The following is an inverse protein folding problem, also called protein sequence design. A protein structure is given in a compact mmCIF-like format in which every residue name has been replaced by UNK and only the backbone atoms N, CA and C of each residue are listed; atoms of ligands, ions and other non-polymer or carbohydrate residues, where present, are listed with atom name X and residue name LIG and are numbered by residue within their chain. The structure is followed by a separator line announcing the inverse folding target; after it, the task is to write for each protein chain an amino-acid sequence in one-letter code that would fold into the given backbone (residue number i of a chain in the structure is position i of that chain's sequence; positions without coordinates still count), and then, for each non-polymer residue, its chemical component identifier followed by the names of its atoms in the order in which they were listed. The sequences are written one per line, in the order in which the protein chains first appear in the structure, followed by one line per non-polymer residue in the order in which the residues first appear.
data_IF_741078439477
#
_entry.id   IF_741078439477
#
_cell.length_a   1.000
_cell.length_b   1.000
_cell.length_c   1.000
_cell.angle_alpha   90.00
_cell.angle_beta   90.00
_cell.angle_gamma   90.00
#
_symmetry.space_group_name_H-M   'P 1'
#
loop_
_entity.id
_entity.type
_entity.pdbx_description
1 polymer ?
#
# COMPACT_ATOMS: atom_id res chain seq x y z
N UNK A 1 28.38 -0.58 26.62
CA UNK A 1 28.74 -1.39 24.83
C UNK A 1 27.26 -0.87 24.11
N UNK A 2 27.36 0.34 23.17
CA UNK A 2 26.05 0.50 22.77
C UNK A 2 26.08 -0.77 21.43
N UNK A 3 24.77 -1.69 22.01
CA UNK A 3 23.79 -2.08 21.38
C UNK A 3 23.61 -1.86 19.60
N UNK A 4 24.56 -2.48 18.72
CA UNK A 4 24.23 -2.05 17.39
C UNK A 4 22.82 -2.96 17.58
N UNK A 5 21.57 -2.34 16.96
CA UNK A 5 20.23 -2.84 16.94
C UNK A 5 20.36 -2.71 15.26
N UNK A 6 20.31 -3.63 14.64
CA UNK A 6 20.34 -4.30 12.89
C UNK A 6 18.96 -2.82 12.94
N UNK A 7 19.70 -2.81 11.10
CA UNK A 7 18.44 -1.93 10.68
C UNK A 7 17.73 -2.87 10.03
N UNK A 8 16.50 -2.54 9.18
CA UNK A 8 15.78 -3.15 8.13
C UNK A 8 16.35 -2.39 7.12
N UNK A 9 16.43 -3.46 5.85
CA UNK A 9 16.90 -3.54 4.85
C UNK A 9 15.86 -2.91 3.63
N UNK A 10 16.25 -2.25 2.99
CA UNK A 10 15.21 -1.77 1.89
C UNK A 10 14.88 -2.97 1.20
N UNK A 11 13.26 -3.11 1.02
CA UNK A 11 13.20 -4.27 -0.60
C UNK A 11 11.99 -3.37 -1.09
N UNK A 12 11.87 -3.77 -2.34
CA UNK A 12 10.69 -3.42 -2.85
C UNK A 12 9.98 -4.78 -3.73
N UNK A 13 9.23 -4.90 -3.38
CA UNK A 13 8.21 -5.56 -4.22
C UNK A 13 7.05 -5.09 -5.18
N UNK A 14 6.49 -5.94 -6.76
CA UNK A 14 5.54 -5.54 -7.02
C UNK A 14 4.24 -6.12 -7.01
N UNK A 15 2.81 -5.39 -7.32
CA UNK A 15 1.68 -5.85 -6.81
C UNK A 15 1.19 -5.37 -8.13
N UNK A 16 0.81 -6.85 -9.34
CA UNK A 16 0.23 -6.73 -10.32
C UNK A 16 -1.68 -6.08 -10.11
N UNK A 17 -1.88 -4.76 -11.04
CA UNK A 17 -3.03 -4.15 -10.81
C UNK A 17 -4.25 -4.88 -12.44
N UNK A 18 -5.35 -5.81 -12.09
CA UNK A 18 -6.05 -5.89 -13.08
C UNK A 18 -6.98 -5.71 -12.55
N UNK A 19 -7.95 -5.57 -13.66
CA UNK A 19 -9.74 -4.67 -14.25
C UNK A 19 -9.97 -5.67 -13.24
N UNK A 20 -11.26 -5.41 -12.41
CA UNK A 20 -11.78 -5.94 -11.66
C UNK A 20 -13.18 -5.54 -11.24
N UNK A 21 -14.24 -5.95 -10.72
CA UNK A 21 -15.28 -6.02 -10.18
C UNK A 21 -15.36 -5.36 -9.14
N UNK A 22 -16.27 -3.99 -8.91
CA UNK A 22 -17.08 -3.33 -8.03
C UNK A 22 -17.55 -3.96 -6.52
N UNK A 23 -17.39 -5.16 -6.27
CA UNK A 23 -17.77 -5.69 -5.19
C UNK A 23 -16.70 -5.48 -4.27
N UNK A 24 -17.00 -4.86 -3.37
CA UNK A 24 -16.34 -4.81 -1.87
C UNK A 24 -15.97 -3.26 -0.82
N UNK A 25 -16.53 -2.41 -2.41
CA UNK A 25 -15.90 -0.99 -2.89
C UNK A 25 -17.14 -0.14 -2.36
N UNK A 26 -18.50 -0.64 -1.74
CA UNK A 26 -19.41 0.39 -1.56
C UNK A 26 -19.45 1.60 -0.66
N UNK A 27 -20.00 2.57 -0.26
CA UNK A 27 -19.74 3.57 0.61
C UNK A 27 -19.48 2.98 1.85
N UNK A 28 -20.11 1.83 2.37
CA UNK A 28 -20.01 1.14 3.49
C UNK A 28 -18.83 0.07 3.77
N UNK A 29 -18.17 -0.31 3.07
CA UNK A 29 -16.86 -0.40 3.19
C UNK A 29 -15.70 0.14 2.75
N UNK A 30 -15.46 0.84 1.71
CA UNK A 30 -14.36 1.43 1.02
C UNK A 30 -14.63 2.94 0.98
N UNK A 31 -16.10 3.69 1.16
CA UNK A 31 -16.31 4.73 0.87
C UNK A 31 -16.33 5.38 -0.41
N UNK A 32 -16.68 4.61 -1.63
CA UNK A 32 -16.11 4.32 -3.12
C UNK A 32 -17.82 4.74 -3.90
N UNK A 33 -18.30 6.07 -3.80
CA UNK A 33 -19.69 6.14 -5.30
C UNK A 33 -19.56 5.24 -5.96
N UNK A 34 -20.24 4.71 -6.10
CA UNK A 34 -20.27 3.36 -7.23
C UNK A 34 -21.22 3.62 -8.44
N UNK A 35 -20.81 4.25 -9.39
CA UNK A 35 -21.86 4.53 -10.94
C UNK A 35 -21.38 3.42 -12.14
N UNK A 36 -21.81 3.57 -13.23
CA UNK A 36 -22.04 2.34 -14.28
C UNK A 36 -20.77 2.66 -14.44
N UNK A 37 -20.66 3.82 -14.92
CA UNK A 37 -19.15 4.61 -15.54
C UNK A 37 -17.85 3.99 -14.57
N UNK A 38 -17.77 4.08 -13.03
CA UNK A 38 -16.78 3.33 -12.49
C UNK A 38 -15.58 2.45 -12.71
N UNK A 39 -14.03 2.56 -12.97
CA UNK A 39 -13.31 1.70 -13.34
C UNK A 39 -12.95 1.26 -11.91
N UNK A 40 -12.54 -0.26 -12.04
CA UNK A 40 -11.45 -0.77 -10.89
C UNK A 40 -10.58 -1.45 -11.52
N UNK A 41 -9.50 -1.21 -10.68
CA UNK A 41 -8.02 -1.94 -10.68
C UNK A 41 -7.95 -2.88 -9.27
N UNK A 42 -7.96 -3.82 -9.08
CA UNK A 42 -6.95 -4.77 -8.10
C UNK A 42 -6.09 -5.52 -7.99
N UNK A 43 -5.46 -5.84 -6.91
CA UNK A 43 -3.99 -6.09 -7.11
C UNK A 43 -4.07 -6.50 -5.33
N UNK A 44 -3.17 -8.08 -5.12
CA UNK A 44 -2.81 -8.64 -3.47
C UNK A 44 -1.32 -9.18 -3.89
N UNK A 45 -0.92 -8.85 -2.37
CA UNK A 45 0.10 -9.37 -2.30
C UNK A 45 0.25 -10.22 -0.64
N UNK A 46 -0.16 -11.70 -0.70
CA UNK A 46 -0.04 -12.40 0.68
C UNK A 46 0.74 -12.08 1.62
N UNK A 47 1.89 -12.21 1.50
CA UNK A 47 3.13 -11.32 2.77
C UNK A 47 4.24 -10.74 1.84
N UNK A 48 4.72 -9.80 2.68
CA UNK A 48 5.97 -9.30 2.36
C UNK A 48 6.90 -9.17 3.50
N UNK A 49 7.98 -10.22 3.27
CA UNK A 49 9.21 -10.12 4.68
C UNK A 49 10.33 -8.85 4.57
N UNK A 50 10.56 -8.32 5.46
CA UNK A 50 11.73 -7.10 5.61
C UNK A 50 12.72 -7.68 6.12
N UNK A 51 13.95 -8.09 5.86
CA UNK A 51 14.97 -8.34 6.41
C UNK A 51 16.12 -7.68 7.13
N UNK A 52 16.35 -7.58 8.26
CA UNK A 52 17.52 -6.42 9.05
C UNK A 52 18.48 -6.94 8.40
N UNK A 53 19.71 -5.80 8.78
CA UNK A 53 20.99 -6.11 7.93
C UNK A 53 21.71 -7.76 8.42
N UNK A 54 21.16 -7.97 9.70
CA UNK A 54 21.92 -9.25 9.84
C UNK A 54 21.40 -10.70 9.08
N UNK A 55 20.33 -10.49 8.30
CA UNK A 55 19.71 -11.58 7.17
C UNK A 55 18.76 -12.20 8.25
N UNK A 56 18.10 -11.66 9.49
CA UNK A 56 16.98 -11.88 9.72
C UNK A 56 15.85 -11.18 9.63
N UNK A 57 14.71 -11.97 10.12
CA UNK A 57 13.27 -11.18 10.17
C UNK A 57 13.11 -9.61 10.74
N UNK A 58 13.14 -9.24 10.59
CA UNK A 58 12.73 -7.57 10.96
C UNK A 58 11.33 -7.55 10.91
N UNK A 59 10.39 -6.66 9.82
CA UNK A 59 9.64 -6.69 9.66
C UNK A 59 8.57 -7.60 9.03
N UNK A 60 7.18 -7.83 9.33
CA UNK A 60 6.44 -8.72 8.39
C UNK A 60 5.03 -8.08 7.78
N UNK A 61 5.18 -7.53 6.58
CA UNK A 61 3.75 -7.02 5.78
C UNK A 61 3.11 -8.06 5.42
N UNK A 62 1.57 -8.21 5.22
CA UNK A 62 0.66 -9.39 4.81
C UNK A 62 -0.53 -8.55 4.61
N UNK A 63 -1.09 -9.47 3.74
CA UNK A 63 -2.33 -9.56 2.94
C UNK A 63 -2.32 -8.11 2.29
N UNK A 64 -1.20 -7.56 1.82
CA UNK A 64 -1.63 -6.20 0.89
C UNK A 64 -2.56 -6.38 -0.43
N UNK A 65 -3.81 -5.22 -0.03
CA UNK A 65 -4.61 -4.97 -1.21
C UNK A 65 -4.25 -4.34 -1.35
N UNK A 66 -4.55 -3.70 -3.08
CA UNK A 66 -4.12 -2.82 -3.90
C UNK A 66 -5.64 -2.75 -4.39
N UNK A 67 -6.39 -1.13 -4.09
CA UNK A 67 -7.43 -1.06 -4.80
C UNK A 67 -7.55 0.54 -5.50
N UNK A 68 -7.48 -0.03 -6.93
CA UNK A 68 -7.49 1.32 -7.71
C UNK A 68 -9.18 1.91 -8.31
N UNK A 69 -9.44 3.25 -8.04
CA UNK A 69 -11.24 3.53 -8.69
C UNK A 69 -10.76 4.96 -9.22
N UNK A 70 -11.35 4.72 -9.98
CA UNK A 70 -11.63 5.61 -10.95
C UNK A 70 -13.39 5.79 -11.18
N UNK A 71 -13.64 6.76 -10.84
CA UNK A 71 -15.33 7.25 -10.66
C UNK A 71 -15.75 8.76 -11.16
N UNK A 72 -16.54 9.50 -11.09
CA UNK A 72 -17.06 10.43 -11.08
C UNK A 72 -17.68 11.05 -9.65
N UNK A 73 -17.44 12.47 -8.66
CA UNK A 73 -17.60 13.03 -8.00
C UNK A 73 -18.08 14.08 -8.17
N UNK A 74 -19.67 14.50 -7.84
CA UNK A 74 -19.98 16.06 -8.47
C UNK A 74 -19.84 16.23 -9.51
N UNK A 75 -19.92 15.38 -10.89
CA UNK A 75 -19.95 15.71 -12.14
C UNK A 75 -17.96 15.37 -12.61
N UNK A 76 -17.30 15.80 -12.00
CA UNK A 76 -15.75 15.63 -11.87
C UNK A 76 -15.28 13.75 -11.82
N UNK A 77 -14.28 13.66 -12.45
CA UNK A 77 -14.04 12.66 -12.80
C UNK A 77 -12.70 12.80 -11.97
N UNK A 78 -12.31 11.24 -11.01
CA UNK A 78 -11.44 11.43 -10.03
C UNK A 78 -11.13 10.27 -9.92
N UNK A 79 -9.90 10.09 -9.88
CA UNK A 79 -9.10 8.31 -9.52
C UNK A 79 -8.67 8.61 -7.88
N UNK A 80 -8.88 7.23 -7.49
CA UNK A 80 -7.88 7.26 -6.14
C UNK A 80 -7.27 5.87 -5.95
N UNK A 81 -6.18 5.67 -5.21
CA UNK A 81 -5.82 4.18 -4.98
C UNK A 81 -5.71 4.09 -3.48
N UNK A 82 -6.30 2.92 -3.13
CA UNK A 82 -6.38 2.08 -1.72
C UNK A 82 -5.61 1.28 -1.84
N UNK A 83 -4.85 1.25 -0.58
CA UNK A 83 -3.57 0.22 -0.21
C UNK A 83 -4.15 0.15 1.57
N UNK A 84 -4.54 -1.44 1.81
CA UNK A 84 -4.69 -2.08 2.74
C UNK A 84 -3.69 -2.79 3.02
N UNK A 85 -3.09 -3.09 4.25
CA UNK A 85 -2.41 -4.07 4.38
C UNK A 85 -2.06 -4.02 6.19
N UNK A 86 -1.78 -5.29 6.67
CA UNK A 86 -1.46 -5.68 8.08
C UNK A 86 -0.07 -5.65 8.24
N UNK A 87 0.65 -4.99 9.24
CA UNK A 87 1.49 -4.90 9.46
C UNK A 87 1.64 -5.58 10.97
N UNK A 88 2.87 -6.32 11.13
CA UNK A 88 2.88 -7.33 12.60
C UNK A 88 3.83 -5.73 13.73
N UNK A 89 3.56 -5.58 14.80
CA UNK A 89 4.53 -4.91 15.18
C UNK A 89 5.68 -5.70 15.92
N UNK A 90 7.03 -5.40 15.73
CA UNK A 90 8.70 -5.89 15.90
C UNK A 90 8.09 -5.60 17.54
N UNK A 91 9.22 -7.14 18.09
CA UNK A 91 9.49 -6.81 19.38
C UNK A 91 10.51 -6.00 19.83
N UNK A 92 10.69 -5.30 19.02
CA UNK A 92 12.16 -4.38 18.85
C UNK A 92 11.84 -2.90 19.84
N UNK A 93 12.88 -2.09 20.67
CA UNK A 93 12.77 -0.89 20.79
C UNK A 93 12.65 -0.10 19.30
N UNK A 94 11.50 0.73 18.90
CA UNK A 94 11.86 1.11 17.63
C UNK A 94 13.17 2.63 17.87
N UNK A 95 14.10 2.07 17.15
CA UNK A 95 15.28 2.67 16.47
C UNK A 95 15.39 4.20 15.82
N UNK A 96 14.03 4.21 15.23
CA UNK A 96 13.94 6.17 14.42
C UNK A 96 12.35 5.62 14.38
N UNK A 97 12.06 6.78 14.34
CA UNK A 97 10.77 7.25 13.99
C UNK A 97 9.57 6.37 13.03
N UNK A 98 8.23 5.46 13.18
CA UNK A 98 7.75 4.92 12.44
C UNK A 98 7.74 5.02 11.51
N UNK A 99 8.51 4.00 10.44
CA UNK A 99 8.58 4.19 8.88
C UNK A 99 7.20 3.64 8.69
N UNK A 100 6.38 3.78 7.43
CA UNK A 100 5.28 3.08 6.98
C UNK A 100 6.12 2.86 6.04
N UNK A 101 5.58 2.81 4.30
CA UNK A 101 6.09 2.12 3.16
C UNK A 101 6.20 3.29 2.51
N UNK A 102 6.87 3.05 1.17
CA UNK A 102 6.87 3.80 -0.30
C UNK A 102 5.84 3.03 -0.92
N UNK A 103 5.60 3.63 -2.05
CA UNK A 103 4.10 3.00 -3.19
C UNK A 103 4.78 3.80 -4.02
N UNK A 104 4.42 3.17 -5.63
CA UNK A 104 4.53 3.97 -6.79
C UNK A 104 3.71 3.36 -7.39
N UNK A 105 2.61 4.14 -8.85
CA UNK A 105 2.23 3.52 -9.13
C UNK A 105 3.01 3.20 -10.98
N UNK A 106 2.85 1.94 -11.56
CA UNK A 106 4.13 1.60 -12.92
C UNK A 106 2.91 1.87 -13.81
N UNK A 107 3.72 1.70 -15.19
CA UNK A 107 3.11 1.07 -16.30
C UNK A 107 4.48 0.05 -16.66
N UNK A 108 4.32 -1.06 -16.84
CA UNK A 108 5.84 -2.21 -16.66
C UNK A 108 6.73 -1.97 -15.92
N UNK A 109 7.64 -0.98 -16.54
CA UNK A 109 8.82 -0.57 -15.63
C UNK A 109 8.88 1.00 -15.45
N UNK A 110 8.16 1.40 -16.23
CA UNK A 110 8.14 3.11 -15.87
C UNK A 110 7.47 3.67 -14.75
N UNK A 111 8.45 4.55 -13.74
CA UNK A 111 7.46 4.97 -12.56
C UNK A 111 6.36 6.69 -13.32
N UNK A 112 5.24 5.96 -12.95
CA UNK A 112 3.86 6.78 -13.19
C UNK A 112 3.72 8.29 -12.32
N UNK A 113 3.42 7.61 -11.04
CA UNK A 113 4.32 8.59 -9.38
C UNK A 113 3.92 7.69 -8.53
N UNK A 114 5.27 8.56 -7.49
CA UNK A 114 5.00 7.93 -6.19
C UNK A 114 4.15 8.77 -5.09
N UNK A 115 3.37 7.48 -4.85
CA UNK A 115 2.51 8.15 -3.80
C UNK A 115 3.04 8.91 -2.21
N UNK A 116 2.26 9.41 -1.77
CA UNK A 116 2.61 9.92 -0.81
C UNK A 116 3.24 9.24 0.31
N UNK A 117 4.16 9.71 1.17
CA UNK A 117 4.74 8.16 2.97
C UNK A 117 4.10 8.16 3.49
N UNK A 118 3.10 7.72 4.03
CA UNK A 118 2.47 7.59 5.38
C UNK A 118 3.09 6.67 6.69
N UNK A 119 2.94 7.32 7.47
CA UNK A 119 3.24 6.32 9.04
C UNK A 119 2.25 5.53 9.13
N UNK A 120 2.90 3.86 9.29
CA UNK A 120 1.89 2.85 9.90
C UNK A 120 0.96 3.03 11.77
N UNK A 121 -0.21 3.23 10.98
CA UNK A 121 -0.64 2.52 12.86
C UNK A 121 -0.27 1.11 13.42
N UNK A 122 0.47 1.69 14.32
CA UNK A 122 1.53 0.37 14.71
C UNK A 122 1.61 0.93 16.49
N UNK A 123 0.56 0.89 17.27
CA UNK A 123 0.66 1.60 18.68
C UNK A 123 1.19 0.43 19.49
N UNK A 124 1.21 -1.12 19.63
CA UNK A 124 1.92 -1.96 20.53
C UNK A 124 2.83 -2.63 19.62
N UNK A 125 3.92 -3.36 20.05
CA UNK A 125 4.61 -4.51 19.60
C UNK A 125 3.91 -5.71 19.88
N UNK A 126 4.34 -6.72 19.19
CA UNK A 126 3.94 -8.01 19.13
C UNK A 126 2.48 -8.45 18.78
N UNK A 127 2.29 -7.63 18.04
CA UNK A 127 0.30 -7.70 17.59
C UNK A 127 0.35 -7.31 16.05
N UNK A 128 -0.87 -7.65 15.25
CA UNK A 128 -0.80 -7.37 14.19
C UNK A 128 -2.27 -6.14 14.11
N UNK A 129 -1.83 -5.18 12.69
CA UNK A 129 -2.85 -3.82 12.57
C UNK A 129 -3.35 -4.13 11.23
N UNK A 130 -4.24 -3.92 10.87
CA UNK A 130 -4.48 -3.51 9.60
C UNK A 130 -4.76 -1.92 9.41
N UNK A 131 -3.93 -1.66 8.45
CA UNK A 131 -3.80 -0.11 7.64
C UNK A 131 -4.40 0.08 6.80
N UNK A 132 -5.08 0.90 6.56
CA UNK A 132 -5.51 1.44 5.28
C UNK A 132 -5.37 3.17 4.75
N UNK A 133 -4.84 3.13 3.67
CA UNK A 133 -4.25 4.37 2.90
C UNK A 133 -4.84 4.79 1.82
N UNK A 134 -5.76 6.30 2.02
CA UNK A 134 -6.05 6.59 0.28
C UNK A 134 -5.45 7.47 -0.31
N UNK A 135 -5.16 7.54 -1.26
CA UNK A 135 -4.40 8.40 -2.15
C UNK A 135 -5.26 8.93 -3.15
N UNK A 136 -4.66 10.35 -3.93
CA UNK A 136 -5.33 10.59 -4.90
C UNK A 136 -4.57 10.46 -5.72
N UNK A 137 -5.09 10.11 -7.17
CA UNK A 137 -4.37 10.11 -8.29
C UNK A 137 -4.59 10.82 -9.54
N UNK A 138 -4.13 11.06 -10.57
CA UNK A 138 -4.77 11.43 -11.61
C UNK A 138 -5.32 10.36 -12.40
N UNK A 139 -5.97 10.83 -13.37
CA UNK A 139 -7.00 10.14 -13.83
C UNK A 139 -6.28 9.18 -15.06
N UNK A 140 -5.49 9.96 -15.59
CA UNK A 140 -4.32 9.61 -17.01
C UNK A 140 -3.60 8.54 -16.15
N UNK A 141 -2.97 8.71 -15.13
CA UNK A 141 -1.71 7.91 -14.55
C UNK A 141 -2.38 6.51 -14.15
N UNK A 142 -3.65 6.96 -14.03
CA UNK A 142 -4.91 5.73 -13.11
C UNK A 142 -4.75 4.38 -14.70
N UNK A 143 -5.34 4.46 -15.50
CA UNK A 143 -5.15 4.73 -16.71
C UNK A 143 -4.28 3.17 -17.20
N UNK A 144 -3.47 4.45 -17.12
CA UNK A 144 -1.74 3.46 -17.54
C UNK A 144 -1.25 2.88 -16.52
N UNK A 145 -1.82 2.64 -15.40
CA UNK A 145 -1.31 1.88 -14.19
C UNK A 145 -1.25 0.84 -14.51
N UNK A 146 -0.10 0.06 -14.46
CA UNK A 146 -0.80 -1.49 -14.51
C UNK A 146 -0.18 -2.59 -13.29
N UNK A 147 0.58 -2.21 -12.28
CA UNK A 147 1.39 -2.38 -10.89
C UNK A 147 1.50 -1.15 -9.94
N UNK A 148 1.72 -1.91 -9.09
CA UNK A 148 2.09 -0.69 -7.42
C UNK A 148 3.64 -1.54 -7.23
N UNK A 149 4.27 -0.68 -7.04
CA UNK A 149 6.04 -0.77 -6.32
C UNK A 149 5.29 -0.63 -4.94
N UNK A 150 6.04 -1.78 -3.82
CA UNK A 150 5.50 -1.29 -2.77
C UNK A 150 7.22 -1.55 -1.99
N UNK A 151 6.85 -0.30 -1.16
CA UNK A 151 9.03 -0.79 -0.91
C UNK A 151 9.05 -0.44 0.83
N UNK A 152 9.68 -1.03 1.50
CA UNK A 152 10.11 -0.84 2.67
C UNK A 152 11.62 -0.99 3.35
#
# INVERSE_FOLDING_TARGET
MESIVPALTENTTFIDLKPAKSTGLSLTQLGVPLLDSTVVKKGKLHEFIQLLEDGKVGRRFQNIRVTGVKTSEGGIESAKVIVQVEVFGDDNVPLATNSGFGAALLAGQENLVELAPNSVFLPYASSWYENQFVYEVPTELFDRADRLAFTV
#
